data_IF_550671635087
#
_entry.id   IF_550671635087
#
_cell.length_a   1.000
_cell.length_b   1.000
_cell.length_c   1.000
_cell.angle_alpha   90.00
_cell.angle_beta   90.00
_cell.angle_gamma   90.00
#
_symmetry.space_group_name_H-M   'P 1'
#
loop_
_entity.id
_entity.type
_entity.pdbx_description
1 polymer ?
#
# COMPACT_ATOMS: atom_id res chain seq x y z
N UNK A 1 -13.33 -17.44 -24.35
CA UNK A 1 -12.25 -16.19 -24.65
C UNK A 1 -12.43 -15.30 -23.53
N UNK A 2 -11.52 -15.20 -22.49
CA UNK A 2 -11.64 -14.64 -20.97
C UNK A 2 -10.27 -13.77 -20.60
N UNK A 3 -9.30 -15.06 -20.23
CA UNK A 3 -8.22 -14.97 -19.79
C UNK A 3 -7.09 -13.40 -20.02
N UNK A 4 -7.51 -13.08 -21.07
CA UNK A 4 -6.84 -12.33 -21.63
C UNK A 4 -7.32 -10.37 -21.05
N UNK A 5 -8.50 -10.75 -20.63
CA UNK A 5 -9.53 -9.82 -20.05
C UNK A 5 -9.14 -10.19 -18.12
N UNK A 6 -9.05 -11.11 -17.61
CA UNK A 6 -8.64 -11.51 -16.38
C UNK A 6 -7.03 -10.39 -15.81
N UNK A 7 -5.89 -10.71 -17.10
CA UNK A 7 -4.90 -10.32 -17.05
C UNK A 7 -4.93 -9.00 -16.93
N UNK A 8 -5.45 -8.64 -18.36
CA UNK A 8 -5.35 -6.86 -18.39
C UNK A 8 -5.81 -6.14 -16.74
N UNK A 9 -7.23 -6.73 -16.37
CA UNK A 9 -7.80 -6.31 -15.28
C UNK A 9 -6.73 -6.54 -14.09
N UNK A 10 -5.83 -7.75 -14.17
CA UNK A 10 -4.93 -7.49 -12.58
C UNK A 10 -3.83 -7.03 -12.91
N UNK A 11 -3.55 -6.68 -14.28
CA UNK A 11 -2.99 -5.53 -14.37
C UNK A 11 -3.06 -4.08 -14.05
N UNK A 12 -4.36 -3.72 -13.57
CA UNK A 12 -5.00 -2.36 -13.47
C UNK A 12 -5.16 -2.41 -12.57
N UNK A 13 -5.55 -3.55 -11.50
CA UNK A 13 -5.67 -3.20 -10.25
C UNK A 13 -4.77 -3.78 -9.66
N UNK A 14 -3.27 -3.74 -10.42
CA UNK A 14 -2.06 -3.84 -9.72
C UNK A 14 -1.70 -2.10 -9.30
N UNK A 15 -1.86 -1.37 -10.82
CA UNK A 15 -1.40 -0.03 -10.79
C UNK A 15 -2.35 0.94 -10.11
N UNK A 16 -3.79 0.65 -9.93
CA UNK A 16 -4.69 1.01 -8.87
C UNK A 16 -4.27 0.89 -7.60
N UNK A 17 -3.68 0.02 -7.18
CA UNK A 17 -3.48 -0.26 -5.60
C UNK A 17 -1.94 0.62 -5.62
N UNK A 18 -1.28 0.48 -6.64
CA UNK A 18 -0.07 1.51 -6.29
C UNK A 18 -0.12 3.28 -6.21
N UNK A 19 -1.13 3.47 -7.32
CA UNK A 19 -2.22 5.11 -7.30
C UNK A 19 -2.48 4.96 -5.69
N UNK A 20 -3.16 4.33 -4.91
CA UNK A 20 -4.04 4.87 -4.15
C UNK A 20 -2.70 4.15 -3.04
N UNK A 21 -1.63 3.67 -3.16
CA UNK A 21 -0.36 3.93 -1.96
C UNK A 21 0.50 5.48 -1.54
N UNK A 22 0.75 5.76 -3.43
CA UNK A 22 1.17 6.87 -3.34
C UNK A 22 -0.15 8.48 -2.77
N UNK A 23 -0.79 8.27 -3.18
CA UNK A 23 -1.62 9.02 -2.01
C UNK A 23 -1.75 9.21 -1.02
N UNK A 24 -1.78 7.77 -0.18
CA UNK A 24 -1.96 7.82 0.72
C UNK A 24 -0.66 8.19 1.75
N UNK A 25 0.44 7.49 0.85
CA UNK A 25 1.77 8.53 1.32
C UNK A 25 1.99 9.94 1.60
N UNK A 26 1.30 10.95 0.63
CA UNK A 26 1.31 11.90 0.57
C UNK A 26 0.47 12.17 2.13
N UNK A 27 -0.73 12.03 1.72
CA UNK A 27 -1.78 12.20 2.88
C UNK A 27 -1.30 12.01 4.33
N UNK A 28 -0.34 10.95 4.82
CA UNK A 28 0.43 10.60 5.91
C UNK A 28 1.31 11.95 5.66
N UNK A 29 2.47 12.70 5.36
CA UNK A 29 3.18 13.11 4.75
C UNK A 29 2.16 14.65 5.42
N UNK A 30 1.58 14.83 4.52
CA UNK A 30 1.00 15.74 5.11
C UNK A 30 0.42 15.67 6.84
N UNK A 31 -0.56 14.89 6.89
CA UNK A 31 -0.83 14.75 8.50
C UNK A 31 0.50 15.27 9.36
N UNK A 32 1.51 14.29 9.38
CA UNK A 32 3.09 14.55 9.57
C UNK A 32 3.55 16.34 9.95
N UNK A 33 3.22 16.65 8.76
CA UNK A 33 3.71 17.74 8.55
C UNK A 33 2.64 19.21 9.41
N UNK A 34 1.33 18.78 9.49
CA UNK A 34 0.06 19.48 10.43
C UNK A 34 0.76 18.92 11.89
N UNK A 35 1.12 17.75 12.24
CA UNK A 35 1.64 17.36 13.54
C UNK A 35 2.67 18.31 14.06
N UNK A 36 3.70 17.81 13.33
CA UNK A 36 5.01 18.98 13.39
C UNK A 36 4.73 20.76 13.81
N UNK A 37 3.81 21.26 12.91
CA UNK A 37 3.53 22.60 13.22
C UNK A 37 2.73 22.81 14.60
N UNK A 38 1.75 22.15 15.30
CA UNK A 38 0.67 21.94 16.28
C UNK A 38 1.92 21.65 17.44
N UNK A 39 2.67 21.05 17.37
CA UNK A 39 4.41 20.85 18.40
C UNK A 39 4.74 22.02 18.51
N UNK A 40 4.92 23.10 17.44
CA UNK A 40 5.88 24.01 18.02
C UNK A 40 5.09 25.35 18.74
N UNK A 41 3.82 25.61 18.41
CA UNK A 41 3.18 26.34 19.74
C UNK A 41 2.77 25.57 21.23
N UNK A 42 3.27 24.03 21.45
CA UNK A 42 3.40 23.78 22.65
C UNK A 42 4.73 23.71 23.49
N UNK A 43 5.65 24.33 23.04
CA UNK A 43 6.99 24.04 24.19
C UNK A 43 6.98 23.97 25.56
N UNK A 44 6.45 24.51 26.48
CA UNK A 44 6.70 24.68 27.47
C UNK A 44 5.93 23.01 28.66
N UNK A 45 4.91 22.33 28.11
CA UNK A 45 4.16 21.28 28.69
C UNK A 45 3.83 19.89 28.49
N UNK A 46 3.98 19.97 26.85
CA UNK A 46 3.61 18.82 25.72
C UNK A 46 4.43 17.68 25.57
N UNK A 47 5.88 17.57 25.88
CA UNK A 47 6.51 16.63 25.46
C UNK A 47 6.77 15.26 25.24
N UNK A 48 5.90 15.08 26.03
CA UNK A 48 5.27 13.59 26.47
C UNK A 48 3.99 13.49 25.74
N UNK A 49 3.60 14.19 25.21
CA UNK A 49 1.92 14.20 24.89
C UNK A 49 2.30 13.88 23.17
N UNK A 50 3.46 14.80 22.86
CA UNK A 50 4.35 14.75 21.75
C UNK A 50 4.76 13.76 21.13
N UNK A 51 5.61 12.66 22.33
CA UNK A 51 6.02 11.59 21.37
C UNK A 51 5.22 10.82 21.68
N UNK A 52 4.11 10.59 22.36
CA UNK A 52 3.23 9.65 21.79
C UNK A 52 2.66 9.94 20.58
N UNK A 53 2.26 10.96 20.40
CA UNK A 53 1.47 11.42 18.97
C UNK A 53 2.75 10.58 17.70
N UNK A 54 3.90 11.25 17.95
CA UNK A 54 4.75 10.96 16.97
C UNK A 54 5.25 9.49 16.85
N UNK A 55 5.55 8.60 17.94
CA UNK A 55 4.99 7.29 18.50
C UNK A 55 3.81 6.77 17.49
N UNK A 56 2.61 6.91 18.05
CA UNK A 56 1.36 6.43 17.21
C UNK A 56 1.35 6.89 15.67
N UNK A 57 2.24 7.72 15.36
CA UNK A 57 1.74 8.36 13.52
C UNK A 57 3.19 7.22 12.91
N UNK A 58 4.60 7.01 13.34
CA UNK A 58 4.82 6.11 12.67
C UNK A 58 4.71 4.56 12.93
N UNK A 59 4.18 4.31 14.17
CA UNK A 59 3.18 2.84 14.11
C UNK A 59 2.51 2.98 12.63
N UNK A 60 1.24 4.10 12.95
CA UNK A 60 0.26 3.68 11.87
C UNK A 60 0.92 3.54 10.61
N UNK A 61 1.60 4.61 10.02
CA UNK A 61 2.31 4.89 9.21
C UNK A 61 3.08 3.65 8.52
N UNK A 62 4.17 2.82 9.17
CA UNK A 62 4.77 1.51 9.61
C UNK A 62 3.61 0.53 8.92
N UNK A 63 2.81 0.05 9.64
CA UNK A 63 2.08 -0.71 9.39
C UNK A 63 0.58 -0.60 8.08
N UNK A 64 0.78 0.30 7.77
CA UNK A 64 0.17 0.81 6.66
C UNK A 64 0.95 0.52 5.09
N UNK A 65 2.33 0.98 5.25
CA UNK A 65 3.55 0.39 4.49
C UNK A 65 3.50 -0.83 4.25
N UNK A 66 3.30 -2.00 5.38
CA UNK A 66 2.67 -3.50 5.15
C UNK A 66 1.97 -4.01 4.53
N UNK A 67 0.70 -3.57 4.98
CA UNK A 67 -0.45 -3.75 4.31
C UNK A 67 0.25 -3.36 2.55
N UNK A 68 0.24 -2.19 2.31
CA UNK A 68 0.12 -2.12 1.00
C UNK A 68 1.71 -2.78 0.19
N UNK A 69 2.50 -3.15 0.69
CA UNK A 69 3.24 -4.01 0.40
C UNK A 69 3.12 -5.62 0.27
N UNK A 70 2.58 -6.23 1.06
CA UNK A 70 1.71 -7.11 0.92
C UNK A 70 0.31 -7.40 0.10
N UNK A 71 -0.08 -6.34 -0.05
CA UNK A 71 -1.05 -6.28 -1.33
C UNK A 71 -0.72 -6.47 -2.46
N UNK A 72 0.42 -5.63 -2.59
CA UNK A 72 0.75 -5.63 -4.59
C UNK A 72 1.54 -7.29 -4.24
N UNK A 73 2.54 -8.08 -3.58
CA UNK A 73 3.25 -9.11 -3.25
C UNK A 73 2.07 -9.70 -3.86
N UNK A 74 0.80 -10.43 -2.84
CA UNK A 74 -0.38 -10.76 -3.19
C UNK A 74 -0.86 -10.57 -4.95
N UNK A 75 -1.07 -9.76 -5.73
CA UNK A 75 -1.51 -9.49 -6.63
C UNK A 75 -0.65 -9.73 -7.72
N UNK A 76 0.78 -9.67 -7.34
CA UNK A 76 1.79 -10.69 -8.39
C UNK A 76 1.77 -11.58 -8.40
N UNK A 77 1.84 -12.49 -7.02
CA UNK A 77 1.35 -13.88 -6.87
C UNK A 77 0.53 -14.66 -7.91
N UNK A 78 -0.89 -13.64 -7.50
CA UNK A 78 -1.56 -14.11 -8.10
C UNK A 78 -1.74 -14.05 -9.75
N UNK A 79 -1.05 -13.28 -10.63
CA UNK A 79 -0.58 -12.85 -11.58
C UNK A 79 0.18 -14.20 -12.02
N UNK A 80 1.25 -14.93 -11.88
CA UNK A 80 2.16 -15.54 -11.62
C UNK A 80 1.34 -16.70 -11.75
N UNK A 81 0.41 -17.29 -10.82
CA UNK A 81 -0.12 -18.11 -10.66
C UNK A 81 -1.15 -18.53 -11.72
N UNK A 82 -1.85 -17.69 -12.57
CA UNK A 82 -2.66 -17.46 -13.58
C UNK A 82 -1.81 -17.47 -14.97
N UNK A 83 -0.52 -17.07 -15.26
CA UNK A 83 -0.16 -17.06 -16.39
C UNK A 83 0.48 -18.73 -16.27
N UNK A 84 0.69 -19.76 -14.98
CA UNK A 84 1.22 -20.66 -14.72
C UNK A 84 0.19 -21.79 -15.03
N UNK A 85 -1.03 -21.44 -14.73
CA UNK A 85 -2.00 -22.08 -14.83
C UNK A 85 -2.32 -22.08 -16.36
N UNK A 86 -2.34 -21.34 -17.03
CA UNK A 86 -2.72 -21.15 -18.38
C UNK A 86 -1.45 -22.21 -18.93
N UNK A 87 -0.47 -21.76 -19.19
CA UNK A 87 0.57 -22.72 -19.58
C UNK A 87 0.58 -24.02 -19.93
N UNK A 88 0.00 -24.33 -18.31
CA UNK A 88 -0.38 -25.78 -17.90
C UNK A 88 -1.79 -26.51 -18.60
N UNK A 89 -2.44 -25.63 -18.92
CA UNK A 89 -4.04 -25.78 -19.26
C UNK A 89 -3.36 -26.72 -20.96
N UNK A 90 -2.86 -24.67 -21.55
CA UNK A 90 -2.96 -25.03 -23.02
C UNK A 90 -1.82 -26.17 -23.47
N UNK A 91 -0.65 -26.67 -22.84
CA UNK A 91 0.26 -27.68 -22.90
C UNK A 91 -0.36 -29.02 -22.34
N UNK A 92 -1.93 -29.20 -22.01
CA UNK A 92 -2.50 -30.36 -22.15
C UNK A 92 -3.58 -30.53 -23.08
N UNK A 93 -3.59 -29.59 -23.86
CA UNK A 93 -4.69 -29.78 -24.85
C UNK A 93 -4.58 -29.12 -26.40
N UNK A 94 -3.18 -28.70 -26.59
CA UNK A 94 -2.36 -28.75 -27.62
C UNK A 94 -1.50 -29.92 -28.26
#
# INVERSE_FOLDING_TARGET
MTIRVTFAQLQSTQSDVQGTASKLQTELDDMKSLIAKLAGSYEGEASESWQRVQKDWESATQELHQIIDATQQALGSAAENYQAAEKKNVGMWG
#
